data_IF_539052531939
#
_entry.id   IF_539052531939
#
_cell.length_a   1.000
_cell.length_b   1.000
_cell.length_c   1.000
_cell.angle_alpha   90.00
_cell.angle_beta   90.00
_cell.angle_gamma   90.00
#
_symmetry.space_group_name_H-M   'P 1'
#
loop_
_entity.id
_entity.type
_entity.pdbx_description
1 polymer ?
#
# COMPACT_ATOMS: atom_id res chain seq x y z
N UNK A 1 1.01 -22.58 4.50
CA UNK A 1 1.43 -21.06 5.04
C UNK A 1 0.46 -20.14 4.64
N UNK A 2 -0.18 -19.18 5.29
CA UNK A 2 -0.48 -18.22 4.89
C UNK A 2 0.44 -16.84 4.97
N UNK A 3 0.80 -16.53 3.25
CA UNK A 3 1.54 -15.33 2.95
C UNK A 3 0.72 -14.44 2.80
N UNK A 4 0.50 -13.21 3.16
CA UNK A 4 -0.04 -11.92 2.98
C UNK A 4 1.45 -10.93 2.30
N UNK A 5 1.31 -10.33 1.46
CA UNK A 5 1.85 -9.26 1.21
C UNK A 5 1.32 -8.02 0.85
N UNK A 6 1.28 -6.69 1.68
CA UNK A 6 0.90 -5.22 1.42
C UNK A 6 1.88 -4.28 0.76
N UNK A 7 1.54 -3.86 -0.12
CA UNK A 7 2.53 -2.83 -0.74
C UNK A 7 1.41 -1.61 -0.60
N UNK A 8 2.33 -0.20 -0.22
CA UNK A 8 2.09 1.03 -0.19
C UNK A 8 2.41 1.74 -1.23
N UNK A 9 2.48 2.19 -2.27
CA UNK A 9 2.84 3.23 -2.88
C UNK A 9 2.20 4.35 -3.09
N UNK A 10 3.38 5.23 -2.56
CA UNK A 10 2.90 7.04 -2.81
C UNK A 10 3.36 7.58 -3.94
N UNK A 11 2.77 7.99 -4.95
CA UNK A 11 3.03 8.03 -6.16
C UNK A 11 2.83 10.03 -6.16
N UNK A 12 3.82 10.53 -6.26
CA UNK A 12 4.35 11.60 -6.91
C UNK A 12 4.11 11.87 -8.76
N UNK A 13 3.95 12.86 -9.13
CA UNK A 13 3.79 13.07 -10.67
C UNK A 13 4.36 11.66 -11.67
N UNK A 14 4.35 10.41 -11.45
CA UNK A 14 4.92 9.42 -12.09
C UNK A 14 4.12 8.02 -11.72
N UNK A 15 4.27 7.22 -12.40
CA UNK A 15 3.60 6.12 -12.34
C UNK A 15 4.46 5.49 -11.47
N UNK A 16 3.57 4.74 -10.69
CA UNK A 16 4.38 3.41 -9.80
C UNK A 16 4.00 1.96 -10.17
N UNK A 17 5.24 1.11 -10.05
CA UNK A 17 4.86 -0.31 -11.05
C UNK A 17 5.23 -0.72 -9.69
N UNK A 18 4.48 -2.06 -8.95
CA UNK A 18 4.38 -2.96 -8.55
C UNK A 18 4.98 -4.29 -8.66
N UNK A 19 5.58 -5.25 -8.39
CA UNK A 19 5.72 -6.80 -9.04
C UNK A 19 6.31 -7.64 -7.71
N UNK A 20 5.58 -8.74 -7.42
CA UNK A 20 5.93 -9.56 -6.65
C UNK A 20 5.98 -11.14 -7.32
N UNK A 21 6.56 -11.93 -7.26
CA UNK A 21 6.46 -13.10 -6.83
C UNK A 21 6.18 -14.35 -6.22
N UNK A 22 5.11 -15.11 -6.06
CA UNK A 22 4.77 -15.92 -5.58
C UNK A 22 4.88 -17.59 -6.57
N UNK A 23 5.73 -18.40 -5.47
CA UNK A 23 6.02 -19.53 -6.19
C UNK A 23 5.40 -20.34 -5.22
N UNK A 24 4.60 -21.35 -5.46
CA UNK A 24 4.23 -22.59 -4.78
C UNK A 24 4.80 -23.86 -5.27
N UNK A 25 5.88 -24.37 -5.11
CA UNK A 25 6.73 -25.61 -5.18
C UNK A 25 6.07 -26.98 -5.37
N UNK A 26 5.99 -27.78 -6.09
CA UNK A 26 5.50 -29.30 -6.21
C UNK A 26 4.82 -29.96 -4.78
N UNK A 27 5.81 -30.01 -3.57
CA UNK A 27 5.94 -30.54 -2.70
C UNK A 27 4.75 -29.75 -1.46
N UNK A 28 4.34 -28.88 -2.03
CA UNK A 28 3.40 -27.98 -0.84
C UNK A 28 1.57 -28.03 -1.25
N UNK A 29 1.63 -28.95 -0.22
CA UNK A 29 -0.30 -30.07 -0.79
C UNK A 29 -0.90 -28.54 0.33
N UNK A 30 -1.60 -28.50 0.15
CA UNK A 30 -2.86 -27.49 0.29
C UNK A 30 -2.60 -26.06 0.73
N UNK A 31 -1.23 -26.39 0.15
CA UNK A 31 -0.35 -24.18 -0.11
C UNK A 31 -1.57 -23.33 -0.24
N UNK A 32 -1.36 -22.26 0.57
CA UNK A 32 -2.77 -21.07 0.48
C UNK A 32 -1.77 -19.96 0.33
N UNK A 33 -2.19 -19.32 -0.75
CA UNK A 33 -1.27 -17.81 -0.80
C UNK A 33 -2.49 -16.88 -0.65
N UNK A 34 -2.75 -15.66 -0.04
CA UNK A 34 -3.34 -14.46 -0.30
C UNK A 34 -2.08 -13.69 -0.32
N UNK A 35 -2.66 -12.86 -1.60
CA UNK A 35 -1.68 -11.18 -1.36
C UNK A 35 -2.32 -10.12 -2.05
N UNK A 36 -2.52 -9.39 -1.19
CA UNK A 36 -3.13 -7.91 -1.59
C UNK A 36 -2.33 -6.92 -1.77
N UNK A 37 -2.70 -6.24 -2.84
CA UNK A 37 -1.72 -5.10 -3.17
C UNK A 37 -2.74 -3.21 -2.86
N UNK A 38 -2.38 -2.95 -2.08
CA UNK A 38 -3.27 -1.71 -1.62
C UNK A 38 -2.71 -0.43 -2.23
N UNK A 39 -2.69 0.41 -3.24
CA UNK A 39 -2.42 1.97 -3.94
C UNK A 39 -3.24 3.01 -3.35
N UNK A 40 -2.60 3.89 -2.82
CA UNK A 40 -3.06 5.10 -2.51
C UNK A 40 -2.22 6.49 -3.79
N UNK A 41 -2.81 6.81 -4.39
CA UNK A 41 -2.74 8.06 -5.25
C UNK A 41 -2.58 9.27 -4.32
N UNK A 42 -1.78 9.94 -4.64
CA UNK A 42 -1.57 11.43 -4.39
C UNK A 42 -1.45 12.23 -5.69
N UNK A 43 -2.47 13.05 -5.68
CA UNK A 43 -2.58 14.04 -7.44
C UNK A 43 -3.41 13.79 -8.13
N UNK A 44 -3.52 14.19 -9.65
CA UNK A 44 -4.28 14.11 -10.99
C UNK A 44 -3.78 13.24 -11.99
N UNK A 45 -1.98 13.21 -11.94
CA UNK A 45 -1.72 12.14 -12.69
C UNK A 45 -0.36 11.50 -12.34
N UNK A 46 -1.21 10.42 -11.17
CA UNK A 46 -0.49 9.69 -10.89
C UNK A 46 -1.56 8.36 -11.21
N UNK A 47 -0.77 7.54 -11.16
CA UNK A 47 -0.97 5.77 -11.71
C UNK A 47 -0.45 5.04 -11.19
N UNK A 48 -1.38 3.68 -10.32
CA UNK A 48 -0.89 2.41 -9.91
C UNK A 48 -0.89 1.19 -10.86
N UNK A 49 0.45 0.69 -11.10
CA UNK A 49 0.48 -0.66 -12.16
C UNK A 49 1.02 -2.06 -11.17
N UNK A 50 0.14 -2.89 -10.87
CA UNK A 50 0.23 -4.02 -9.86
C UNK A 50 0.11 -5.22 -11.47
N UNK A 51 1.75 -6.12 -11.35
CA UNK A 51 2.12 -7.00 -12.00
C UNK A 51 2.09 -8.08 -11.09
N UNK A 52 1.56 -8.87 -10.65
CA UNK A 52 1.99 -10.14 -10.06
C UNK A 52 2.45 -11.40 -10.88
N UNK A 53 3.33 -12.07 -9.86
CA UNK A 53 3.71 -12.94 -11.20
C UNK A 53 3.65 -14.55 -10.56
N UNK A 54 2.78 -15.18 -10.92
CA UNK A 54 1.99 -16.39 -10.26
C UNK A 54 2.65 -17.60 -10.39
N UNK A 55 3.45 -18.57 -9.60
CA UNK A 55 4.16 -19.76 -10.31
C UNK A 55 3.45 -20.66 -9.44
N UNK A 56 2.64 -21.57 -9.68
CA UNK A 56 2.33 -22.93 -9.39
C UNK A 56 2.14 -23.77 -9.51
N UNK A 57 2.84 -24.99 -8.81
CA UNK A 57 2.93 -26.11 -9.33
C UNK A 57 2.39 -27.42 -9.22
N UNK A 58 1.51 -27.22 -7.98
CA UNK A 58 0.21 -27.92 -7.17
C UNK A 58 -0.84 -27.78 -7.12
N UNK A 59 -1.56 -28.65 -7.87
CA UNK A 59 -2.40 -28.56 -8.23
C UNK A 59 -3.79 -28.64 -7.12
N UNK A 60 -3.58 -28.97 -5.83
CA UNK A 60 -4.13 -28.79 -4.71
C UNK A 60 -4.14 -27.26 -3.93
N UNK A 61 -3.05 -26.71 -4.77
CA UNK A 61 -2.69 -25.00 -3.71
C UNK A 61 -3.74 -24.10 -4.33
N UNK A 62 -4.51 -23.24 -2.93
CA UNK A 62 -4.97 -21.72 -3.32
C UNK A 62 -4.33 -20.80 -3.22
N UNK A 63 -4.60 -19.85 -4.40
CA UNK A 63 -3.67 -18.81 -4.81
C UNK A 63 -4.84 -17.63 -5.16
N UNK A 64 -4.93 -16.33 -4.37
CA UNK A 64 -5.24 -15.00 -4.55
C UNK A 64 -5.36 -13.82 -4.31
N UNK A 65 -5.13 -13.35 -5.42
CA UNK A 65 -4.88 -11.83 -5.39
C UNK A 65 -6.12 -10.95 -5.79
N UNK A 66 -5.34 -9.43 -4.89
CA UNK A 66 -6.55 -8.39 -5.02
C UNK A 66 -5.52 -6.93 -4.74
N UNK A 67 -6.11 -6.70 -5.70
CA UNK A 67 -5.52 -5.24 -5.93
C UNK A 67 -6.28 -3.98 -6.60
N UNK A 68 -6.09 -3.25 -5.05
CA UNK A 68 -6.90 -1.74 -4.72
C UNK A 68 -6.47 -0.70 -5.05
N UNK A 69 -7.21 0.34 -5.48
CA UNK A 69 -6.40 1.40 -5.85
C UNK A 69 -7.63 2.46 -5.37
N UNK A 70 -7.05 3.24 -4.44
CA UNK A 70 -7.86 4.92 -3.63
C UNK A 70 -7.17 5.85 -4.10
N UNK A 71 -8.00 7.07 -4.35
CA UNK A 71 -7.18 8.27 -4.57
C UNK A 71 -7.66 9.25 -3.48
N UNK A 72 -6.44 10.02 -2.86
CA UNK A 72 -6.81 11.03 -1.99
C UNK A 72 -8.11 12.17 -2.78
N UNK A 73 -9.47 12.05 -2.20
CA UNK A 73 -10.31 12.98 -2.62
C UNK A 73 -10.32 14.06 -2.15
N UNK A 74 -10.78 15.21 -3.42
CA UNK A 74 -10.44 16.78 -2.76
C UNK A 74 -11.45 16.86 -2.10
N UNK A 75 -12.79 16.12 -1.52
CA UNK A 75 -13.95 16.63 -0.94
C UNK A 75 -12.99 15.94 0.89
N UNK A 76 -12.74 14.75 0.69
CA UNK A 76 -11.36 14.92 2.24
C UNK A 76 -10.86 15.79 2.60
N UNK A 77 -10.16 16.35 1.69
CA UNK A 77 -9.44 17.79 2.08
C UNK A 77 -9.79 18.76 1.92
N UNK A 78 -10.81 19.24 1.45
CA UNK A 78 -11.47 19.93 1.79
C UNK A 78 -12.39 20.17 3.03
N UNK A 79 -12.85 18.77 3.99
CA UNK A 79 -13.52 18.71 5.08
C UNK A 79 -12.45 18.99 6.12
N UNK A 80 -11.29 18.42 5.89
CA UNK A 80 -10.10 18.94 6.65
C UNK A 80 -9.62 20.48 6.81
N UNK A 81 -9.69 21.32 5.54
CA UNK A 81 -9.41 22.51 5.54
C UNK A 81 -10.89 23.17 6.19
N UNK A 82 -11.89 22.88 6.69
CA UNK A 82 -13.06 23.50 6.91
C UNK A 82 -12.89 23.90 8.47
N UNK A 83 -11.87 22.60 9.09
CA UNK A 83 -11.62 22.38 10.29
C UNK A 83 -10.45 23.10 10.52
N UNK A 84 -9.75 24.02 9.94
CA UNK A 84 -8.46 24.86 10.05
C UNK A 84 -7.45 23.62 10.03
N UNK A 85 -7.15 22.44 9.49
CA UNK A 85 -6.16 21.75 9.36
C UNK A 85 -5.52 22.05 8.14
N UNK A 86 -4.43 22.14 7.80
CA UNK A 86 -3.38 22.58 6.56
C UNK A 86 -3.50 21.42 5.55
N UNK A 87 -3.38 21.64 4.48
CA UNK A 87 -3.37 20.03 3.20
C UNK A 87 -2.91 19.49 3.42
N UNK A 88 -0.90 19.64 3.43
CA UNK A 88 0.23 18.98 4.04
C UNK A 88 -0.37 18.53 5.25
N UNK A 89 -0.83 18.76 6.51
CA UNK A 89 -1.31 17.64 7.31
C UNK A 89 -2.79 17.04 7.47
N UNK A 90 -3.49 17.12 6.25
CA UNK A 90 -4.47 16.68 6.21
C UNK A 90 -4.31 15.19 5.44
N UNK A 91 -3.16 15.62 4.40
CA UNK A 91 -2.61 14.37 3.63
C UNK A 91 -1.97 13.80 4.84
N UNK A 92 -1.07 13.83 5.40
CA UNK A 92 -0.77 13.11 6.33
C UNK A 92 -0.91 12.30 7.30
N UNK A 93 -2.38 12.97 7.94
CA UNK A 93 -2.96 12.22 8.62
C UNK A 93 -4.06 10.98 7.57
N UNK A 94 -4.35 11.18 6.77
CA UNK A 94 -4.87 10.11 5.49
C UNK A 94 -3.66 9.41 5.27
N UNK A 95 -2.59 9.51 4.88
CA UNK A 95 -1.37 8.75 4.57
C UNK A 95 -1.28 7.82 5.89
N UNK A 96 -1.10 8.27 6.98
CA UNK A 96 -0.69 7.87 8.35
C UNK A 96 -2.35 6.93 8.77
N UNK A 97 -3.12 7.08 8.72
CA UNK A 97 -4.32 6.27 8.61
C UNK A 97 -4.24 4.88 7.48
N UNK A 98 -4.05 4.82 6.55
CA UNK A 98 -3.98 4.03 5.38
C UNK A 98 -3.05 3.06 5.44
N UNK A 99 -1.58 3.31 5.77
CA UNK A 99 -0.83 2.72 6.31
C UNK A 99 -1.08 1.69 8.08
N UNK A 100 -1.69 2.53 8.40
CA UNK A 100 -1.95 1.95 9.82
C UNK A 100 -2.05 0.44 10.58
N UNK A 101 -2.51 -0.17 9.54
CA UNK A 101 -2.92 -1.46 9.58
C UNK A 101 -1.29 -2.49 9.47
N UNK A 102 0.11 -2.15 8.71
CA UNK A 102 0.90 -2.44 8.23
C UNK A 102 1.67 -2.01 9.15
N UNK A 103 1.59 -0.92 9.45
CA UNK A 103 2.80 -0.45 10.80
C UNK A 103 2.11 -1.03 12.04
N UNK A 104 0.79 -1.53 12.11
CA UNK A 104 0.88 -2.15 13.78
C UNK A 104 1.42 -3.64 13.55
N UNK A 105 1.47 -4.53 12.39
CA UNK A 105 2.07 -5.45 12.14
C UNK A 105 3.89 -5.45 12.31
N UNK A 106 3.97 -4.20 12.45
CA UNK A 106 6.14 -4.06 12.55
C UNK A 106 5.83 -4.28 14.11
N UNK A 107 7.07 -4.85 13.97
CA UNK A 107 7.36 -4.58 15.94
C UNK A 107 8.04 -2.53 15.84
N UNK A 108 7.32 -2.51 17.17
CA UNK A 108 7.51 -1.04 17.49
C UNK A 108 8.42 -0.31 17.16
N UNK A 109 9.91 -0.49 16.92
CA UNK A 109 11.00 0.16 16.79
C UNK A 109 11.03 0.34 15.08
N UNK A 110 10.51 -0.74 14.49
CA UNK A 110 10.53 -0.29 12.73
C UNK A 110 9.24 0.23 12.40
N UNK A 111 7.87 0.15 13.30
CA UNK A 111 6.71 1.11 12.91
C UNK A 111 7.20 2.67 13.63
N UNK A 112 8.07 3.09 14.76
CA UNK A 112 7.94 4.39 14.65
C UNK A 112 9.02 4.73 13.66
N UNK A 113 10.11 3.85 12.93
CA UNK A 113 11.21 4.33 11.95
C UNK A 113 9.93 4.59 10.46
N UNK A 114 9.44 3.50 10.41
CA UNK A 114 8.66 4.08 8.66
C UNK A 114 7.58 4.93 9.29
N UNK A 115 7.25 5.23 10.59
CA UNK A 115 6.18 6.79 10.42
C UNK A 115 7.22 7.96 10.33
N UNK A 116 8.42 8.46 10.88
CA UNK A 116 9.22 9.33 10.42
C UNK A 116 9.37 9.40 8.74
N UNK A 117 10.23 8.00 8.44
CA UNK A 117 10.17 7.99 6.79
C UNK A 117 9.07 8.22 6.05
N UNK A 118 8.01 8.20 6.28
CA UNK A 118 6.48 8.36 6.13
C UNK A 118 6.39 9.96 6.26
N UNK A 119 6.73 10.68 7.17
CA UNK A 119 6.16 11.89 7.32
C UNK A 119 7.81 12.64 6.49
N UNK A 120 9.01 12.30 6.30
CA UNK A 120 9.88 12.91 5.43
C UNK A 120 9.62 12.74 4.26
N UNK A 121 9.08 12.34 3.74
CA UNK A 121 8.87 11.64 2.35
C UNK A 121 7.63 12.32 2.23
N UNK A 122 6.53 12.77 2.75
CA UNK A 122 5.38 13.69 2.34
C UNK A 122 5.68 15.02 2.72
N UNK A 123 6.72 15.74 3.29
CA UNK A 123 6.93 17.20 3.08
C UNK A 123 7.40 17.30 2.53
N UNK A 124 8.12 16.58 1.33
CA UNK A 124 8.79 17.01 0.05
C UNK A 124 7.96 16.48 -1.28
N UNK A 125 6.69 16.40 -1.54
CA UNK A 125 6.07 15.98 -2.01
C UNK A 125 4.78 16.53 -2.40
N UNK A 126 4.64 17.41 -1.34
CA UNK A 126 3.24 18.46 -1.60
C UNK A 126 4.05 20.25 -1.71
N UNK A 127 4.51 19.78 -3.04
CA UNK A 127 5.06 21.48 -3.73
C UNK A 127 4.55 21.26 -4.57
#
# INVERSE_FOLDING_TARGET
>A
ANNSTLSIWLCSPSSAMGSGLVKIIKGAEGARNYSQCDSLLMGDQCGAHTYPYLEVKNPTAVVEHEATTTKIGEDQLFYCKQRGISEEKAIGLIVNGYCKEVLNQLPMEFAVEAQKLLAISLEGSVG
#
